data_IF_633778371187
#
_entry.id   IF_633778371187
#
_cell.length_a   1.000
_cell.length_b   1.000
_cell.length_c   1.000
_cell.angle_alpha   90.00
_cell.angle_beta   90.00
_cell.angle_gamma   90.00
#
_symmetry.space_group_name_H-M   'P 1'
#
loop_
_entity.id
_entity.type
_entity.pdbx_description
1 polymer ?
#
# COMPACT_ATOMS: atom_id res chain seq x y z
N UNK A 1 -6.74 -3.38 -14.00
CA UNK A 1 -5.74 -2.19 -14.04
C UNK A 1 -4.85 -1.97 -13.33
N UNK A 2 -3.59 -1.13 -13.84
CA UNK A 2 -2.33 -0.62 -12.82
C UNK A 2 -3.13 0.41 -11.95
N UNK A 3 -2.38 0.04 -10.72
CA UNK A 3 -3.07 1.17 -9.59
C UNK A 3 -1.67 1.87 -9.00
N UNK A 4 -0.82 0.92 -9.37
CA UNK A 4 0.33 1.41 -8.25
C UNK A 4 1.58 0.88 -9.13
N UNK A 5 2.45 1.53 -9.30
CA UNK A 5 3.93 0.81 -10.08
C UNK A 5 4.96 1.88 -9.84
N UNK A 6 6.12 0.78 -9.40
CA UNK A 6 7.37 0.98 -9.27
C UNK A 6 8.51 0.42 -10.16
N UNK A 7 9.28 1.08 -10.82
CA UNK A 7 10.40 0.91 -11.47
C UNK A 7 11.68 1.19 -10.92
N UNK A 8 12.62 -0.24 -11.16
CA UNK A 8 13.67 -0.22 -10.03
C UNK A 8 14.82 -0.48 -11.35
N UNK A 9 15.94 0.56 -11.19
CA UNK A 9 16.78 0.49 -12.28
C UNK A 9 17.76 -0.33 -11.11
N UNK A 10 18.80 -1.13 -11.56
CA UNK A 10 19.49 -1.83 -10.72
C UNK A 10 20.87 -2.53 -11.19
N UNK A 11 22.44 -2.24 -11.04
CA UNK A 11 23.32 -3.01 -11.31
C UNK A 11 23.31 -4.37 -11.58
N UNK A 12 23.64 -4.95 -12.58
CA UNK A 12 24.00 -6.53 -12.02
C UNK A 12 24.64 -7.11 -11.50
N UNK A 13 24.42 -8.22 -10.26
CA UNK A 13 24.95 -8.72 -9.43
C UNK A 13 26.36 -8.60 -9.57
N UNK A 14 26.78 -9.03 -10.96
CA UNK A 14 28.77 -9.33 -11.44
C UNK A 14 29.61 -8.11 -11.59
N UNK A 15 28.72 -7.00 -11.71
CA UNK A 15 29.11 -5.32 -12.13
C UNK A 15 29.59 -4.68 -11.04
N UNK A 16 31.16 -4.09 -11.15
CA UNK A 16 32.04 -3.48 -10.35
C UNK A 16 31.23 -2.26 -9.74
N UNK A 17 30.40 -2.16 -10.23
CA UNK A 17 29.83 -0.65 -9.26
C UNK A 17 28.01 -1.37 -9.13
N UNK A 18 27.89 -0.83 -7.68
CA UNK A 18 26.64 -1.12 -6.72
C UNK A 18 25.30 0.48 -6.82
N UNK A 19 24.97 -0.18 -8.31
CA UNK A 19 24.25 1.20 -8.27
C UNK A 19 22.36 1.11 -8.33
N UNK A 20 21.68 1.78 -7.61
CA UNK A 20 20.23 1.78 -8.05
C UNK A 20 19.94 3.15 -8.14
N UNK A 21 18.43 3.29 -9.06
CA UNK A 21 17.74 4.23 -9.58
C UNK A 21 16.35 4.15 -9.39
N UNK A 22 15.52 5.01 -9.18
CA UNK A 22 13.86 4.89 -9.53
C UNK A 22 13.65 5.30 -11.10
N UNK A 23 12.77 4.85 -11.33
CA UNK A 23 12.50 4.77 -12.96
C UNK A 23 11.25 5.59 -13.06
N UNK A 24 9.79 4.58 -13.76
CA UNK A 24 8.61 5.18 -13.37
C UNK A 24 8.12 4.74 -11.86
N UNK A 25 7.44 5.36 -11.17
CA UNK A 25 6.99 5.73 -10.13
C UNK A 25 5.29 6.67 -10.27
N UNK A 26 4.55 5.74 -10.21
CA UNK A 26 3.12 5.99 -9.40
C UNK A 26 2.71 5.50 -8.27
N UNK A 27 2.90 6.28 -7.64
CA UNK A 27 2.14 5.71 -5.83
C UNK A 27 1.79 6.41 -5.15
N UNK A 28 0.27 6.51 -5.64
CA UNK A 28 -0.85 7.62 -5.04
C UNK A 28 -1.11 6.87 -3.52
N UNK A 29 -1.26 8.51 -2.89
CA UNK A 29 -1.22 8.04 -1.40
C UNK A 29 -2.48 8.49 -0.72
N UNK A 30 -3.20 9.09 -2.05
CA UNK A 30 -4.50 9.70 -1.29
C UNK A 30 -5.82 8.95 -1.14
N UNK A 31 -6.29 8.34 -0.38
CA UNK A 31 -6.06 8.87 1.21
C UNK A 31 -5.26 7.88 1.80
N UNK A 32 -4.09 8.89 2.93
CA UNK A 32 -3.42 8.10 3.23
C UNK A 32 -4.18 6.76 4.14
N UNK A 33 -2.91 5.57 3.83
CA UNK A 33 -1.78 5.18 3.09
C UNK A 33 -1.58 5.06 1.72
N UNK A 34 -3.11 4.68 1.05
CA UNK A 34 -3.26 4.85 -0.05
C UNK A 34 -2.50 3.67 -1.07
N UNK A 35 -2.77 3.54 -2.34
CA UNK A 35 -2.21 1.91 -3.07
C UNK A 35 -0.90 1.83 -3.18
N UNK A 36 0.30 3.31 -3.19
CA UNK A 36 1.10 3.47 -3.10
C UNK A 36 2.10 2.78 -1.99
N UNK A 37 1.43 3.01 -0.79
CA UNK A 37 1.99 2.27 0.26
C UNK A 37 1.43 0.99 0.46
N UNK A 38 0.72 0.44 -0.31
CA UNK A 38 0.22 -1.30 -0.47
C UNK A 38 1.43 -1.75 -1.53
N UNK A 39 1.61 -1.23 -2.38
CA UNK A 39 2.50 -1.61 -3.10
C UNK A 39 3.98 -1.69 -2.40
N UNK A 40 4.63 -0.16 -2.14
CA UNK A 40 5.90 -0.39 -1.22
C UNK A 40 5.90 -1.45 -0.40
N UNK A 41 5.02 -1.45 1.18
CA UNK A 41 4.82 -2.69 1.63
C UNK A 41 5.20 -3.72 1.11
N UNK A 42 4.77 -4.54 0.17
CA UNK A 42 4.52 -5.43 -0.64
C UNK A 42 5.82 -5.97 -0.96
N UNK A 43 6.73 -4.87 -1.53
CA UNK A 43 8.21 -5.22 -1.82
C UNK A 43 8.90 -5.03 -0.69
N UNK A 44 8.40 -5.02 0.41
CA UNK A 44 9.12 -4.91 1.67
C UNK A 44 8.79 -6.35 2.14
N UNK A 45 7.71 -6.73 2.33
CA UNK A 45 7.46 -7.89 2.59
C UNK A 45 8.10 -9.38 2.10
N UNK A 46 7.88 -8.89 0.34
CA UNK A 46 8.82 -9.54 -0.20
C UNK A 46 10.41 -9.49 0.40
N UNK A 47 11.18 -8.79 0.42
CA UNK A 47 12.30 -8.97 0.37
C UNK A 47 13.55 -8.51 2.06
N UNK A 48 12.54 -7.93 2.53
CA UNK A 48 12.32 -7.72 4.06
C UNK A 48 13.67 -8.62 4.66
N UNK A 49 12.52 -10.44 4.44
CA UNK A 49 13.61 -11.27 5.42
C UNK A 49 14.57 -12.06 4.52
N UNK A 50 14.69 -11.64 3.50
CA UNK A 50 16.01 -12.29 2.61
C UNK A 50 17.30 -10.90 3.08
N UNK A 51 17.24 -9.93 3.97
CA UNK A 51 18.21 -9.24 3.94
C UNK A 51 19.15 -9.99 5.41
N UNK A 52 20.64 -9.86 5.60
CA UNK A 52 21.25 -10.51 6.52
C UNK A 52 20.70 -9.03 7.79
N UNK A 53 21.02 -9.83 8.98
CA UNK A 53 20.65 -8.76 10.43
C UNK A 53 21.35 -7.12 10.06
N UNK A 54 22.17 -7.65 10.09
CA UNK A 54 23.13 -5.81 10.06
C UNK A 54 22.56 -4.92 8.84
N UNK A 55 22.09 -5.33 7.82
CA UNK A 55 21.28 -4.85 6.51
C UNK A 55 20.10 -4.32 7.04
N UNK A 56 19.55 -5.44 7.97
CA UNK A 56 17.84 -4.94 8.40
C UNK A 56 18.10 -4.21 9.11
N UNK A 57 18.61 -3.91 10.68
CA UNK A 57 19.03 -2.68 11.09
C UNK A 57 19.48 -1.55 10.35
N UNK A 58 20.03 -1.49 9.15
CA UNK A 58 20.66 -0.23 8.38
C UNK A 58 19.90 0.35 7.41
N UNK A 59 18.35 -0.84 7.17
CA UNK A 59 17.24 -0.53 6.32
C UNK A 59 16.51 0.47 7.26
N UNK A 60 16.12 0.23 8.43
CA UNK A 60 15.54 0.48 9.83
C UNK A 60 15.90 1.83 10.04
N UNK A 61 17.07 2.10 10.33
CA UNK A 61 17.56 3.63 10.50
C UNK A 61 17.48 4.23 9.36
N UNK A 62 17.71 3.92 7.84
CA UNK A 62 17.12 4.80 6.87
C UNK A 62 16.22 4.98 6.63
N UNK A 63 14.83 4.44 6.88
CA UNK A 63 13.91 4.47 6.77
C UNK A 63 13.31 5.73 8.06
N UNK A 64 13.75 6.18 8.95
CA UNK A 64 13.50 6.97 10.26
C UNK A 64 14.65 8.29 9.59
N UNK A 65 15.24 8.12 9.16
CA UNK A 65 15.98 9.15 8.47
C UNK A 65 15.15 9.54 7.50
N UNK A 66 14.69 9.28 6.63
CA UNK A 66 13.75 9.45 5.34
C UNK A 66 13.36 9.92 6.04
N UNK A 67 12.30 9.67 7.03
CA UNK A 67 10.75 9.88 7.82
C UNK A 67 11.12 11.64 7.95
N UNK A 68 12.02 11.47 8.64
CA UNK A 68 12.22 12.76 9.22
C UNK A 68 13.18 13.88 8.59
N UNK A 69 12.83 13.74 7.17
CA UNK A 69 13.40 14.60 5.92
C UNK A 69 15.59 14.97 5.98
N UNK A 70 15.57 13.98 6.62
CA UNK A 70 17.49 14.32 6.95
C UNK A 70 18.17 13.47 5.67
N UNK A 71 19.28 14.57 5.69
CA UNK A 71 20.09 14.40 4.26
C UNK A 71 20.94 13.06 4.64
N UNK A 72 20.74 12.00 4.17
CA UNK A 72 21.46 10.70 3.67
C UNK A 72 22.61 10.56 3.10
N UNK A 73 24.04 10.54 4.09
CA UNK A 73 25.00 10.34 3.41
C UNK A 73 24.96 8.57 2.73
N UNK A 74 25.63 8.69 1.34
CA UNK A 74 25.83 7.93 0.32
C UNK A 74 26.88 7.00 0.66
N UNK A 75 27.42 5.31 0.34
CA UNK A 75 26.21 4.72 -0.18
C UNK A 75 25.38 4.38 1.18
N UNK A 76 23.78 3.57 0.84
CA UNK A 76 23.19 2.81 1.78
C UNK A 76 22.99 1.73 1.48
N UNK A 77 22.66 0.53 2.26
CA UNK A 77 22.81 -1.32 1.70
C UNK A 77 23.74 -1.27 1.01
N UNK A 78 24.87 -1.24 1.11
CA UNK A 78 25.49 -1.50 0.34
C UNK A 78 25.99 -0.98 -1.57
N UNK A 79 25.03 0.08 -1.70
CA UNK A 79 24.52 0.62 -2.85
C UNK A 79 24.59 2.04 -2.68
N UNK A 80 24.65 2.41 -4.22
CA UNK A 80 24.99 4.06 -4.46
C UNK A 80 23.60 4.10 -4.78
N UNK A 81 22.54 5.30 -4.47
CA UNK A 81 21.60 5.67 -5.37
C UNK A 81 21.90 6.75 -5.77
N UNK A 82 21.37 6.51 -7.52
CA UNK A 82 21.51 7.94 -8.35
C UNK A 82 20.49 7.97 -9.30
N UNK A 83 20.88 9.06 -10.11
CA UNK A 83 19.60 9.33 -11.26
C UNK A 83 20.05 9.07 -12.76
N UNK A 84 20.88 8.76 -12.81
CA UNK A 84 21.78 7.94 -14.31
C UNK A 84 21.21 6.36 -14.08
N UNK A 85 20.27 6.01 -15.22
CA UNK A 85 19.97 4.87 -15.81
C UNK A 85 20.69 4.15 -16.80
N UNK A 86 21.51 4.77 -17.46
CA UNK A 86 22.66 3.76 -18.26
C UNK A 86 23.07 2.65 -17.72
N UNK A 87 23.10 1.81 -18.65
CA UNK A 87 23.71 0.23 -18.60
C UNK A 87 23.20 -0.25 -16.78
N UNK A 88 22.40 -0.08 -16.53
CA UNK A 88 21.41 -0.78 -15.58
C UNK A 88 20.54 -1.89 -15.76
N UNK A 89 19.93 -2.79 -15.09
CA UNK A 89 18.46 -3.66 -15.36
C UNK A 89 17.47 -3.13 -15.27
N UNK A 90 16.76 -2.96 -15.65
CA UNK A 90 15.31 -2.53 -15.18
C UNK A 90 14.67 -3.97 -14.58
N UNK A 91 13.75 -3.78 -12.73
CA UNK A 91 12.70 -4.63 -12.39
C UNK A 91 11.57 -3.47 -12.72
N UNK A 92 10.28 -3.99 -12.60
CA UNK A 92 9.19 -3.45 -12.58
C UNK A 92 8.22 -4.06 -11.39
N UNK A 93 7.94 -3.18 -10.54
CA UNK A 93 6.92 -3.46 -9.40
C UNK A 93 5.82 -3.12 -9.30
N UNK A 94 4.53 -3.80 -9.57
CA UNK A 94 2.59 -3.34 -9.78
C UNK A 94 2.12 -4.26 -8.75
N UNK A 95 1.02 -3.01 -8.40
CA UNK A 95 -0.42 -3.39 -7.83
C UNK A 95 -1.69 -3.17 -8.81
N UNK A 96 -2.17 -4.71 -8.92
CA UNK A 96 -3.15 -4.57 -9.88
C UNK A 96 -4.26 -4.53 -9.06
N UNK A 97 -5.58 -4.24 -10.06
CA UNK A 97 -7.11 -4.43 -9.63
C UNK A 97 -7.49 -5.12 -11.02
N UNK A 98 -7.85 -6.60 -10.45
CA UNK A 98 -8.48 -7.71 -11.20
C UNK A 98 -9.80 -8.29 -10.34
N UNK A 99 -10.92 -7.50 -11.02
CA UNK A 99 -12.09 -7.43 -10.46
C UNK A 99 -12.40 -6.60 -8.89
N UNK A 100 -13.38 -7.36 -8.32
CA UNK A 100 -12.56 -7.00 -6.15
C UNK A 100 -11.61 -7.62 -5.98
N UNK A 101 -10.70 -8.13 -6.33
CA UNK A 101 -9.13 -8.05 -5.72
C UNK A 101 -7.97 -7.50 -6.36
N UNK A 102 -7.18 -7.20 -5.47
CA UNK A 102 -5.83 -6.60 -5.45
C UNK A 102 -5.02 -7.70 -6.31
N UNK A 103 -4.23 -7.66 -7.21
CA UNK A 103 -3.10 -8.56 -7.47
C UNK A 103 -1.82 -7.98 -7.03
N UNK A 104 -0.98 -8.55 -6.64
CA UNK A 104 0.71 -7.91 -6.44
C UNK A 104 1.45 -8.66 -7.79
N UNK A 105 2.09 -8.24 -8.59
CA UNK A 105 3.43 -8.58 -9.52
C UNK A 105 4.49 -7.82 -8.88
N UNK A 106 5.31 -8.76 -7.99
CA UNK A 106 6.68 -8.38 -7.59
C UNK A 106 7.69 -8.97 -8.71
N UNK A 107 8.32 -8.02 -9.48
CA UNK A 107 9.56 -8.91 -9.93
C UNK A 107 10.63 -8.97 -8.55
N UNK A 108 11.10 -10.44 -8.80
CA UNK A 108 11.89 -11.29 -8.24
C UNK A 108 13.18 -11.70 -8.88
N UNK A 109 13.21 -11.59 -9.83
CA UNK A 109 14.63 -12.32 -10.76
C UNK A 109 15.46 -11.46 -11.04
N UNK A 110 16.04 -10.51 -11.83
CA UNK A 110 17.29 -10.26 -11.98
C UNK A 110 18.38 -9.04 -10.84
N UNK A 111 17.37 -8.42 -9.66
CA UNK A 111 17.79 -7.66 -8.29
C UNK A 111 18.17 -8.27 -6.88
N UNK A 112 18.60 -7.71 -6.47
CA UNK A 112 18.53 -8.58 -5.04
C UNK A 112 17.65 -7.66 -4.34
N UNK A 113 17.64 -8.51 -3.05
CA UNK A 113 16.59 -7.83 -1.96
C UNK A 113 17.31 -6.06 -1.63
N UNK A 114 18.20 -5.48 -1.29
CA UNK A 114 19.28 -4.55 -1.10
C UNK A 114 18.84 -3.46 -1.99
N UNK A 115 18.64 -4.24 -3.09
CA UNK A 115 18.71 -3.06 -4.15
C UNK A 115 17.01 -2.37 -4.07
N UNK A 116 16.11 -3.47 -4.03
CA UNK A 116 14.64 -3.07 -4.50
C UNK A 116 14.31 -2.00 -2.74
N UNK A 117 14.82 -2.79 -1.69
CA UNK A 117 14.53 -2.05 -0.32
C UNK A 117 15.25 -1.11 -0.14
N UNK A 118 16.26 -0.55 -1.25
CA UNK A 118 16.74 0.39 -0.94
C UNK A 118 15.65 1.40 -1.37
N UNK A 119 15.69 1.13 -3.06
CA UNK A 119 14.32 1.83 -3.96
C UNK A 119 13.33 2.12 -2.91
N UNK A 120 12.70 1.24 -2.70
CA UNK A 120 11.22 1.45 -1.46
C UNK A 120 11.06 2.76 -0.31
N UNK A 121 12.89 2.89 -0.40
CA UNK A 121 13.11 3.18 0.95
C UNK A 121 13.48 4.87 0.22
N UNK A 122 13.73 5.26 -1.28
CA UNK A 122 13.82 6.31 -1.75
C UNK A 122 13.10 7.00 -2.95
N UNK A 123 12.23 6.09 -2.74
CA UNK A 123 10.67 6.58 -3.47
C UNK A 123 9.69 7.17 -2.19
N UNK A 124 9.82 7.40 -1.08
CA UNK A 124 9.31 7.90 -0.41
C UNK A 124 9.96 9.60 0.35
N UNK A 125 11.50 9.30 0.04
CA UNK A 125 12.21 10.48 0.02
C UNK A 125 11.40 12.14 -0.81
N UNK A 126 10.61 11.64 -1.84
CA UNK A 126 10.25 12.74 -2.27
C UNK A 126 8.44 13.57 -2.14
N UNK A 127 8.04 12.48 -1.49
CA UNK A 127 6.42 12.40 -0.93
C UNK A 127 6.75 13.26 0.07
N UNK A 128 5.19 14.01 0.12
CA UNK A 128 4.90 14.90 1.18
C UNK A 128 5.02 14.82 2.49
N UNK A 129 5.31 15.07 3.85
CA UNK A 129 5.40 14.60 4.98
C UNK A 129 4.51 13.95 5.69
N UNK A 130 3.50 14.31 5.35
CA UNK A 130 2.44 13.17 5.57
C UNK A 130 2.00 12.04 5.10
N UNK A 131 1.87 11.83 3.89
CA UNK A 131 2.18 10.83 2.91
C UNK A 131 3.36 9.83 3.53
N UNK A 132 4.83 10.55 3.51
CA UNK A 132 5.81 9.82 3.92
C UNK A 132 5.43 9.46 5.34
N UNK A 133 5.28 9.56 6.14
CA UNK A 133 5.07 9.30 7.43
C UNK A 133 3.78 7.81 7.20
N UNK A 134 2.89 8.26 6.66
CA UNK A 134 2.23 7.14 5.96
C UNK A 134 2.35 5.45 5.52
N UNK A 135 3.19 6.07 4.54
CA UNK A 135 4.31 5.39 3.78
C UNK A 135 5.13 4.32 4.49
N UNK A 136 5.65 4.97 5.40
CA UNK A 136 6.73 4.44 6.61
C UNK A 136 6.79 3.23 7.32
N UNK A 137 5.27 3.90 7.96
CA UNK A 137 4.11 3.45 8.71
C UNK A 137 3.77 1.91 8.13
N UNK A 138 3.37 1.72 7.23
CA UNK A 138 3.13 1.10 6.35
C UNK A 138 3.98 0.06 5.61
N UNK A 139 5.43 0.64 5.20
CA UNK A 139 6.55 -0.23 4.84
C UNK A 139 7.09 -0.98 6.44
N UNK A 140 7.08 -0.43 7.47
CA UNK A 140 7.77 -1.05 8.37
C UNK A 140 6.43 -2.02 8.81
N UNK A 141 5.18 -2.42 8.57
CA UNK A 141 4.25 -3.35 8.39
C UNK A 141 4.81 -4.79 7.53
N UNK A 142 5.04 -4.23 6.39
CA UNK A 142 5.76 -4.65 5.34
C UNK A 142 6.86 -5.73 5.79
N UNK A 143 7.89 -4.72 5.89
CA UNK A 143 9.53 -5.50 6.95
C UNK A 143 8.99 -6.50 7.82
N UNK A 144 7.97 -6.45 8.89
CA UNK A 144 7.54 -6.93 9.48
C UNK A 144 6.72 -8.32 9.45
N UNK A 145 6.10 -8.55 8.78
CA UNK A 145 5.18 -9.33 7.60
C UNK A 145 5.62 -10.56 7.27
N UNK A 146 5.00 -11.75 8.06
CA UNK A 146 5.33 -13.28 7.45
C UNK A 146 3.62 -13.57 6.77
N UNK A 147 4.00 -14.36 5.96
CA UNK A 147 2.44 -14.74 5.28
C UNK A 147 2.77 -14.52 3.84
N UNK A 148 1.43 -14.85 3.10
CA UNK A 148 1.14 -14.49 1.79
C UNK A 148 0.62 -13.19 1.72
N UNK A 149 0.87 -12.36 0.49
CA UNK A 149 0.39 -11.05 0.10
C UNK A 149 -0.92 -11.16 -0.14
N UNK A 150 -2.11 -11.09 0.69
CA UNK A 150 -3.17 -11.36 0.23
C UNK A 150 -4.17 -10.27 1.59
N UNK A 151 -5.31 -10.24 1.35
CA UNK A 151 -6.19 -9.22 1.70
C UNK A 151 -5.87 -9.03 3.56
N UNK A 152 -5.47 -9.92 4.26
CA UNK A 152 -5.14 -9.53 5.57
C UNK A 152 -3.65 -8.73 5.22
N UNK A 153 -2.69 -9.34 4.56
CA UNK A 153 -1.80 -8.35 4.64
C UNK A 153 -2.31 -6.73 4.15
N UNK A 154 -2.90 -6.34 3.05
CA UNK A 154 -3.83 -5.57 2.74
C UNK A 154 -4.28 -4.50 4.04
N UNK A 155 -5.41 -5.39 4.05
CA UNK A 155 -6.33 -4.62 5.84
C UNK A 155 -4.86 -4.11 6.97
N UNK A 156 -3.70 -5.15 7.19
CA UNK A 156 -2.62 -5.08 7.95
C UNK A 156 -2.10 -3.08 7.52
N UNK A 157 -1.44 -3.47 6.55
CA UNK A 157 -0.70 -2.06 6.04
C UNK A 157 -1.60 -1.08 6.01
N UNK A 158 -2.75 -0.94 5.84
CA UNK A 158 -4.33 0.39 5.89
C UNK A 158 -4.66 0.20 7.22
N UNK A 159 -4.23 -0.23 8.18
CA UNK A 159 -4.07 0.08 9.64
C UNK A 159 -4.95 -0.53 10.68
N UNK A 160 -5.27 -1.33 10.26
CA UNK A 160 -5.83 -2.76 10.94
C UNK A 160 -7.06 -2.33 11.60
N UNK A 161 -8.27 -1.09 11.13
CA UNK A 161 -9.88 -1.09 11.10
C UNK A 161 -10.27 -2.51 10.66
N UNK A 162 -11.06 -3.46 10.72
CA UNK A 162 -11.83 -4.79 10.67
C UNK A 162 -12.29 -4.35 9.23
N UNK A 163 -11.34 -4.26 8.18
CA UNK A 163 -11.54 -4.21 6.44
C UNK A 163 -11.11 -5.18 6.31
N UNK A 164 -12.04 -6.38 6.49
CA UNK A 164 -11.78 -7.49 5.07
C UNK A 164 -12.24 -6.62 4.08
N UNK A 165 -11.20 -6.57 3.61
CA UNK A 165 -10.90 -6.21 1.77
C UNK A 165 -11.90 -4.91 1.14
N UNK A 166 -11.47 -3.86 2.18
CA UNK A 166 -12.16 -2.70 0.90
C UNK A 166 -11.60 -3.15 -0.25
N UNK A 167 -13.02 -3.37 -1.25
CA UNK A 167 -12.85 -3.48 -2.63
C UNK A 167 -11.87 -2.70 -3.28
N UNK A 168 -10.98 -2.80 -4.16
CA UNK A 168 -9.93 -2.20 -4.88
C UNK A 168 -10.67 -0.67 -5.81
N UNK A 169 -12.15 -0.66 -6.04
CA UNK A 169 -13.08 0.41 -5.84
C UNK A 169 -13.17 1.02 -5.14
N UNK A 170 -13.19 0.73 -3.58
CA UNK A 170 -13.19 1.97 -2.80
C UNK A 170 -11.65 2.74 -2.26
N UNK A 171 -10.99 2.11 -2.57
CA UNK A 171 -9.27 2.61 -2.95
C UNK A 171 -9.49 3.55 -4.09
N UNK A 172 -10.05 3.90 -4.99
CA UNK A 172 -9.91 4.77 -6.40
C UNK A 172 -10.92 5.65 -6.05
N UNK A 173 -12.10 5.22 -5.36
CA UNK A 173 -13.14 6.34 -5.67
C UNK A 173 -14.15 6.21 -4.26
N UNK A 174 -13.06 6.38 -3.01
CA UNK A 174 -13.91 5.88 -1.80
C UNK A 174 -15.04 6.76 -1.32
N UNK A 175 -15.64 7.98 -2.01
CA UNK A 175 -16.66 8.35 -1.94
C UNK A 175 -17.71 7.94 -2.36
N UNK A 176 -17.84 7.38 -3.72
CA UNK A 176 -18.49 7.09 -4.28
C UNK A 176 -18.92 5.39 -4.56
N UNK A 177 -17.90 4.62 -3.67
CA UNK A 177 -17.89 3.60 -3.50
C UNK A 177 -19.15 3.24 -1.79
N UNK A 178 -18.65 4.31 -1.15
CA UNK A 178 -19.50 4.38 0.44
C UNK A 178 -20.73 4.92 0.35
N UNK A 179 -21.11 5.67 -1.14
CA UNK A 179 -22.67 5.80 -1.56
C UNK A 179 -23.08 4.71 -2.21
N UNK A 180 -22.66 3.50 -3.02
CA UNK A 180 -22.77 2.72 -3.34
C UNK A 180 -23.46 1.42 -2.15
N UNK A 181 -22.26 1.94 -1.39
CA UNK A 181 -22.32 0.77 -0.43
C UNK A 181 -23.74 0.82 0.62
N UNK A 182 -23.89 1.82 0.62
CA UNK A 182 -25.10 3.23 1.58
C UNK A 182 -26.46 3.01 0.50
N UNK A 183 -26.19 2.71 -0.58
CA UNK A 183 -27.34 2.65 -1.54
C UNK A 183 -27.26 4.20 -1.71
N UNK A 184 -26.75 4.89 -1.95
CA UNK A 184 -26.58 6.67 -1.93
C UNK A 184 -26.75 6.81 -3.40
N UNK A 185 -27.36 7.59 -4.52
CA UNK A 185 -26.87 8.09 -5.28
C UNK A 185 -25.55 9.15 -5.54
N UNK A 186 -24.63 8.56 -6.92
CA UNK A 186 -23.32 8.93 -6.30
C UNK A 186 -23.49 10.72 -6.57
N UNK A 187 -24.16 11.12 -7.28
CA UNK A 187 -24.75 12.67 -7.82
C UNK A 187 -25.68 13.67 -6.55
N UNK A 188 -25.98 12.89 -5.65
CA UNK A 188 -26.77 12.81 -4.93
C UNK A 188 -26.08 13.99 -3.28
N UNK A 189 -26.33 15.31 -3.17
CA UNK A 189 -25.74 16.15 -1.83
C UNK A 189 -26.55 14.65 -0.47
N UNK A 190 -24.66 14.78 0.29
CA UNK A 190 -24.80 13.84 1.06
C UNK A 190 -25.26 14.23 2.21
N UNK A 191 -26.24 14.28 3.15
CA UNK A 191 -26.48 14.52 4.20
C UNK A 191 -26.09 13.85 5.51
N UNK A 192 -25.75 13.92 6.82
CA UNK A 192 -25.27 13.37 7.72
C UNK A 192 -26.50 12.51 8.53
N UNK A 193 -27.56 13.19 8.13
CA UNK A 193 -28.96 12.44 8.67
C UNK A 193 -29.46 11.41 7.20
N UNK A 194 -29.36 11.40 6.33
CA UNK A 194 -29.14 10.88 5.21
C UNK A 194 -28.21 9.56 5.70
N UNK A 195 -26.78 9.93 6.00
CA UNK A 195 -26.04 8.77 6.06
C UNK A 195 -26.47 7.78 6.95
N UNK A 196 -26.61 8.36 8.52
CA UNK A 196 -27.36 7.52 9.54
C UNK A 196 -28.46 6.46 8.80
N UNK A 197 -29.02 7.64 8.25
CA UNK A 197 -30.74 6.91 8.30
C UNK A 197 -30.05 5.26 7.57
N UNK A 198 -29.38 5.86 6.08
CA UNK A 198 -29.48 4.57 5.12
C UNK A 198 -28.39 3.53 5.40
N UNK A 199 -27.30 3.91 7.04
CA UNK A 199 -26.63 2.96 7.46
C UNK A 199 -27.36 1.81 8.78
N UNK A 200 -28.29 2.65 9.38
CA UNK A 200 -29.77 1.85 10.26
C UNK A 200 -30.25 1.09 9.11
N UNK A 201 -30.60 1.01 8.18
CA UNK A 201 -31.73 0.43 7.22
C UNK A 201 -31.06 -0.74 6.59
N UNK A 202 -29.47 -0.70 6.34
CA UNK A 202 -28.58 -1.58 5.60
C UNK A 202 -27.89 -2.62 6.78
N UNK A 203 -27.79 -2.04 7.90
CA UNK A 203 -27.00 -2.83 9.06
C UNK A 203 -28.73 -3.44 9.39
N UNK A 204 -29.80 -3.15 9.74
CA UNK A 204 -30.79 -4.21 9.99
C UNK A 204 -30.77 -5.46 8.75
N UNK A 205 -30.55 -5.18 7.38
CA UNK A 205 -31.05 -5.77 6.42
C UNK A 205 -29.70 -7.11 6.65
N UNK A 206 -28.16 -6.28 6.82
CA UNK A 206 -27.28 -7.83 6.87
C UNK A 206 -27.24 -8.86 8.06
N UNK A 207 -28.42 -8.02 8.84
CA UNK A 207 -28.24 -8.74 10.27
C UNK A 207 -28.71 -10.52 10.40
N UNK A 208 -27.91 -11.23 10.54
CA UNK A 208 -28.23 -12.58 10.85
C UNK A 208 -30.00 -12.74 11.49
N UNK A 209 -30.03 -12.18 12.63
CA UNK A 209 -30.89 -11.84 13.69
C UNK A 209 -32.51 -11.41 12.84
N UNK A 210 -32.12 -10.44 11.40
CA UNK A 210 -33.59 -10.51 10.84
C UNK A 210 -33.40 -11.37 9.29
N UNK A 211 -33.06 -12.38 9.56
CA UNK A 211 -33.25 -12.80 8.47
C UNK A 211 -32.41 -13.26 7.06
N UNK A 212 -31.13 -12.63 7.70
CA UNK A 212 -29.80 -12.29 5.87
C UNK A 212 -28.95 -13.73 6.45
N UNK A 213 -29.13 -13.85 4.95
CA UNK A 213 -27.96 -15.24 5.23
C UNK A 213 -26.67 -15.22 6.32
N UNK A 214 -26.50 -16.11 7.03
CA UNK A 214 -25.34 -15.80 7.83
C UNK A 214 -23.97 -15.89 7.37
N UNK A 215 -23.49 -16.66 6.04
CA UNK A 215 -22.40 -16.66 5.35
C UNK A 215 -22.09 -14.72 4.68
N UNK A 216 -21.36 -14.25 5.43
CA UNK A 216 -20.83 -13.02 4.90
C UNK A 216 -21.45 -11.77 5.77
N UNK A 217 -22.14 -11.76 6.35
CA UNK A 217 -22.95 -11.07 7.21
C UNK A 217 -21.77 -10.17 7.78
N UNK A 218 -20.65 -10.86 8.28
CA UNK A 218 -19.68 -10.07 9.44
C UNK A 218 -19.05 -9.08 8.28
N UNK A 219 -18.64 -9.71 7.25
CA UNK A 219 -18.17 -8.08 6.10
C UNK A 219 -18.48 -7.64 5.25
N UNK A 220 -20.32 -7.52 5.13
CA UNK A 220 -21.26 -6.46 4.56
C UNK A 220 -21.49 -5.56 6.35
N UNK A 221 -21.25 -5.97 7.48
CA UNK A 221 -21.62 -4.72 8.59
C UNK A 221 -20.20 -4.22 8.87
N UNK A 222 -19.51 -4.74 8.10
CA UNK A 222 -17.48 -4.08 8.34
C UNK A 222 -17.57 -3.34 6.99
N UNK A 223 -18.06 -3.39 5.87
CA UNK A 223 -18.40 -2.36 4.54
C UNK A 223 -19.12 -1.62 4.89
N UNK A 224 -20.29 -1.47 5.86
CA UNK A 224 -21.35 -0.72 5.98
C UNK A 224 -20.46 0.69 6.94
N UNK A 225 -19.75 -0.20 8.02
CA UNK A 225 -19.36 0.98 8.82
C UNK A 225 -18.29 1.72 8.10
N UNK A 226 -17.74 0.92 7.45
CA UNK A 226 -16.52 1.76 6.72
C UNK A 226 -17.23 2.70 5.76
N UNK A 227 -18.17 3.04 4.91
CA UNK A 227 -18.70 3.33 3.97
C UNK A 227 -19.71 4.73 5.06
N UNK A 228 -20.08 4.23 6.39
CA UNK A 228 -20.48 5.73 7.09
C UNK A 228 -18.95 6.39 7.50
N UNK A 229 -18.13 6.02 7.90
CA UNK A 229 -16.61 6.72 7.96
C UNK A 229 -16.34 7.59 7.35
N UNK A 230 -16.68 6.97 6.09
CA UNK A 230 -15.91 8.14 4.97
C UNK A 230 -16.43 9.15 4.75
N UNK A 231 -18.02 8.76 4.80
CA UNK A 231 -18.85 10.26 4.59
C UNK A 231 -19.08 10.70 5.44
N UNK A 232 -18.37 10.86 6.56
CA UNK A 232 -18.82 11.20 8.08
C UNK A 232 -17.54 11.93 7.90
N UNK A 233 -16.28 11.78 7.73
CA UNK A 233 -14.65 12.37 8.01
C UNK A 233 -15.01 13.75 7.43
#
# INVERSE_FOLDING_TARGET
MIVAELEVFHSRPVAPTRRVAIGHAQLPMDPPPGYGAVLLSAIAATFAPMLVPELADDYTKLLRQIDRGQRIAQPRLRHRFQQDRIGLTRSTHRLMVEGPRLRFRIDKGTGTPEQFLLAVAYACAPMAVADRAAAIAAINVGVAWRGALDGRFVSRVLGGSTHAAMPALAMSDPVGWAMRILGIETDAKVSKVAVQRRFRERLRDAHPDHGAKNDGAAERIADLAEARRILLA
#
